data_IF_993227790368
#
_entry.id   IF_993227790368
#
_cell.length_a   1.000
_cell.length_b   1.000
_cell.length_c   1.000
_cell.angle_alpha   90.00
_cell.angle_beta   90.00
_cell.angle_gamma   90.00
#
_symmetry.space_group_name_H-M   'P 1'
#
loop_
_entity.id
_entity.type
_entity.pdbx_description
1 polymer ?
#
# COMPACT_ATOMS: atom_id res chain seq x y z
N UNK A 1 10.92 -11.74 1.27
CA UNK A 1 9.66 -11.02 1.71
C UNK A 1 10.03 -9.82 0.77
N UNK A 2 9.14 -9.78 -0.22
CA UNK A 2 9.47 -8.35 -1.35
C UNK A 2 8.66 -7.18 -0.72
N UNK A 3 9.15 -5.97 -1.05
CA UNK A 3 8.99 -4.90 -1.06
C UNK A 3 7.40 -4.74 -1.08
N UNK A 4 7.17 -5.23 -2.38
CA UNK A 4 5.28 -5.55 -2.42
C UNK A 4 4.67 -5.93 -1.49
N UNK A 5 5.22 -7.21 -0.63
CA UNK A 5 4.51 -8.12 0.01
C UNK A 5 4.57 -7.43 1.36
N UNK A 6 5.15 -6.71 1.77
CA UNK A 6 4.97 -6.23 3.39
C UNK A 6 4.21 -4.47 3.12
N UNK A 7 4.23 -3.53 1.61
CA UNK A 7 3.32 -3.02 1.57
C UNK A 7 2.17 -3.42 1.36
N UNK A 8 2.06 -4.62 0.62
CA UNK A 8 0.58 -4.96 0.92
C UNK A 8 0.01 -5.46 2.28
N UNK A 9 0.50 -5.78 3.28
CA UNK A 9 0.13 -6.08 4.49
C UNK A 9 -0.01 -5.27 5.00
N UNK A 10 0.68 -3.63 5.20
CA UNK A 10 0.69 -2.87 5.41
C UNK A 10 -0.61 -2.10 5.30
N UNK A 11 -1.09 -1.89 3.58
CA UNK A 11 -2.51 -1.50 3.48
C UNK A 11 -3.50 -2.08 4.09
N UNK A 12 -3.50 -3.62 3.94
CA UNK A 12 -4.23 -4.21 4.53
C UNK A 12 -4.71 -4.24 5.89
N UNK A 13 -3.95 -4.29 6.72
CA UNK A 13 -4.14 -3.81 8.37
C UNK A 13 -4.56 -2.17 8.45
N UNK A 14 -3.91 -1.17 7.66
CA UNK A 14 -4.56 -0.13 7.83
C UNK A 14 -5.85 -0.12 7.48
N UNK A 15 -6.42 -0.66 6.08
CA UNK A 15 -7.87 -0.78 5.75
C UNK A 15 -8.84 -1.59 6.58
N UNK A 16 -8.16 -2.75 7.63
CA UNK A 16 -9.03 -2.97 8.30
C UNK A 16 -8.96 -2.10 9.64
N UNK A 17 -8.02 -2.10 9.88
CA UNK A 17 -8.06 -0.67 10.81
C UNK A 17 -9.14 0.79 10.98
N UNK A 18 -8.96 1.16 9.48
CA UNK A 18 -10.17 1.96 9.18
C UNK A 18 -11.50 1.66 8.82
N UNK A 19 -11.84 0.05 8.91
CA UNK A 19 -12.69 -0.59 8.26
C UNK A 19 -13.55 -0.26 6.76
N UNK A 20 -12.55 0.01 5.89
CA UNK A 20 -12.92 0.30 4.68
C UNK A 20 -12.01 -1.11 3.85
N UNK A 21 -13.10 -1.29 2.37
CA UNK A 21 -12.47 -2.75 1.80
C UNK A 21 -11.10 -2.10 0.98
N UNK A 22 -10.54 -2.63 0.23
CA UNK A 22 -9.44 -2.35 -0.76
C UNK A 22 -10.12 -1.54 -1.96
N UNK A 23 -11.24 -1.87 -2.19
CA UNK A 23 -12.05 -1.15 -3.28
C UNK A 23 -12.73 -0.22 -3.06
N UNK A 24 -12.89 0.37 -1.57
CA UNK A 24 -13.36 1.17 -1.36
C UNK A 24 -12.22 2.20 -1.34
N UNK A 25 -10.54 1.61 -1.03
CA UNK A 25 -8.90 2.87 -1.04
C UNK A 25 -9.08 2.87 -1.65
N UNK A 26 -8.76 2.38 -3.34
CA UNK A 26 -9.31 2.41 -4.65
C UNK A 26 -9.85 3.72 -5.08
N UNK A 27 -10.94 3.47 -4.80
CA UNK A 27 -12.34 4.89 -4.97
C UNK A 27 -11.35 6.11 -4.43
N UNK A 28 -10.93 6.34 -3.12
CA UNK A 28 -10.52 7.10 -2.38
C UNK A 28 -9.11 7.67 -2.73
N UNK A 29 -8.27 6.90 -3.17
CA UNK A 29 -6.93 7.34 -3.49
C UNK A 29 -6.85 7.82 -5.17
N UNK A 30 -7.91 7.82 -5.90
CA UNK A 30 -8.44 7.94 -7.22
C UNK A 30 -7.51 7.12 -8.28
N UNK A 31 -7.19 6.03 -7.28
CA UNK A 31 -6.51 4.89 -8.26
C UNK A 31 -7.34 3.73 -8.93
N UNK A 32 -7.28 3.04 -10.13
CA UNK A 32 -8.30 2.15 -10.98
C UNK A 32 -8.20 0.89 -9.61
N UNK A 33 -9.16 0.68 -9.62
CA UNK A 33 -9.54 -0.82 -9.20
C UNK A 33 -8.79 -1.96 -9.48
N UNK A 34 -8.61 -2.15 -10.71
CA UNK A 34 -7.07 -3.05 -12.02
C UNK A 34 -5.74 -2.50 -11.22
N UNK A 35 -4.80 -1.30 -10.66
CA UNK A 35 -4.15 -0.96 -10.21
C UNK A 35 -4.05 -1.18 -8.84
N UNK A 36 -4.79 -1.46 -7.88
CA UNK A 36 -4.94 -1.58 -6.53
C UNK A 36 -5.08 -3.80 -6.79
N UNK A 37 -5.60 -4.12 -7.27
CA UNK A 37 -5.80 -5.53 -7.99
C UNK A 37 -4.19 -6.03 -8.09
N UNK A 38 -3.49 -5.29 -8.95
CA UNK A 38 -2.49 -5.53 -9.22
C UNK A 38 -1.35 -5.73 -8.07
N UNK A 39 -1.68 -4.44 -7.65
CA UNK A 39 -0.70 -4.10 -6.09
C UNK A 39 -0.92 -5.10 -5.04
N UNK A 40 -2.42 -6.15 -4.91
CA UNK A 40 -2.41 -6.54 -3.86
C UNK A 40 -2.46 -7.82 -4.45
N UNK A 41 -2.13 -8.39 -5.60
CA UNK A 41 -2.35 -9.65 -6.47
C UNK A 41 -0.48 -10.44 -6.20
N UNK A 42 0.52 -9.40 -6.13
CA UNK A 42 1.67 -9.84 -6.48
C UNK A 42 2.44 -9.09 -7.67
N UNK A 43 1.10 -8.72 -8.53
CA UNK A 43 1.95 -8.28 -9.67
C UNK A 43 2.74 -7.36 -9.96
N UNK A 44 2.23 -5.97 -9.28
CA UNK A 44 3.35 -4.81 -9.04
C UNK A 44 4.26 -5.14 -8.05
N UNK A 45 5.52 -5.82 -8.67
CA UNK A 45 7.02 -5.53 -7.45
C UNK A 45 7.08 -4.61 -6.94
N UNK A 46 7.16 -2.68 -7.66
CA UNK A 46 7.14 -1.79 -7.12
C UNK A 46 6.26 -0.84 -7.25
N UNK A 47 5.52 -0.61 -6.14
CA UNK A 47 4.52 0.31 -6.13
C UNK A 47 5.67 1.88 -6.16
N UNK A 48 5.33 2.88 -7.20
CA UNK A 48 6.27 4.14 -7.11
C UNK A 48 5.71 4.94 -6.08
N UNK A 49 6.58 5.87 -5.96
CA UNK A 49 6.26 6.83 -4.51
C UNK A 49 4.69 7.66 -5.16
N UNK A 50 4.49 8.18 -6.53
CA UNK A 50 3.15 8.73 -6.62
C UNK A 50 2.22 7.36 -6.36
N UNK A 51 2.18 6.11 -6.43
CA UNK A 51 1.16 5.05 -6.08
C UNK A 51 1.18 5.62 -4.84
N UNK A 52 2.18 5.16 -3.82
CA UNK A 52 1.73 5.46 -2.47
C UNK A 52 1.45 6.52 -1.90
N UNK A 53 1.66 7.54 -2.22
CA UNK A 53 1.48 8.82 -1.83
C UNK A 53 -0.32 9.12 -2.00
N UNK A 54 -0.88 8.59 -3.11
CA UNK A 54 -2.12 8.64 -3.74
C UNK A 54 -2.81 7.68 -2.57
N UNK A 55 -2.09 6.28 -2.43
CA UNK A 55 -3.06 5.21 -1.30
C UNK A 55 -3.03 5.98 -0.09
N UNK A 56 -1.62 6.83 0.33
CA UNK A 56 -1.99 7.93 1.67
C UNK A 56 -2.77 8.65 1.69
N UNK A 57 -3.54 9.34 0.45
CA UNK A 57 -4.11 9.93 0.63
C UNK A 57 -5.49 10.01 0.91
N UNK A 58 -5.68 8.65 0.12
CA UNK A 58 -7.08 7.55 0.43
C UNK A 58 -7.22 7.34 1.77
N UNK A 59 -6.18 6.65 2.43
CA UNK A 59 -6.15 6.44 4.11
C UNK A 59 -6.26 7.61 4.79
N UNK A 60 -6.18 8.96 4.48
CA UNK A 60 -6.33 9.73 5.45
C UNK A 60 -5.44 9.96 5.81
N UNK A 61 -3.81 10.32 5.12
CA UNK A 61 -2.82 10.07 6.31
C UNK A 61 -1.43 10.76 5.23
N UNK A 62 -0.46 10.75 5.64
CA UNK A 62 0.63 11.17 4.83
C UNK A 62 1.57 9.98 4.22
N UNK A 63 2.50 10.46 3.01
CA UNK A 63 3.15 8.97 3.06
C UNK A 63 4.02 8.84 3.76
N UNK A 64 4.96 9.59 4.75
CA UNK A 64 5.79 9.16 5.72
C UNK A 64 5.08 8.15 7.09
N UNK A 65 3.38 8.25 7.63
CA UNK A 65 2.32 7.18 8.10
C UNK A 65 2.50 6.16 7.21
N UNK A 66 2.08 5.91 6.76
CA UNK A 66 2.00 4.98 5.50
C UNK A 66 3.26 3.87 5.97
N UNK A 67 4.32 4.21 5.54
CA UNK A 67 5.82 3.96 5.23
C UNK A 67 6.54 3.93 6.62
N UNK A 68 5.76 4.07 7.99
CA UNK A 68 6.37 4.04 9.29
C UNK A 68 6.16 3.16 9.92
N UNK A 69 6.44 1.82 9.52
CA UNK A 69 6.18 0.71 10.61
C UNK A 69 7.82 -0.06 10.34
N UNK A 70 8.32 -1.01 11.78
CA UNK A 70 9.32 -1.28 12.09
C UNK A 70 9.58 -2.29 11.07
N UNK A 71 9.40 -3.12 10.48
CA UNK A 71 9.94 -3.76 9.07
C UNK A 71 10.39 -2.83 7.86
N UNK A 72 9.96 -1.57 8.01
CA UNK A 72 10.16 -0.59 6.45
C UNK A 72 11.95 -0.20 7.37
N UNK A 73 11.82 0.32 8.49
CA UNK A 73 12.89 0.85 9.01
C UNK A 73 14.22 -0.10 9.31
N UNK A 74 13.87 -1.64 9.96
CA UNK A 74 15.22 -2.56 10.11
C UNK A 74 15.19 -3.14 9.19
N UNK A 75 15.12 -3.69 7.89
CA UNK A 75 14.75 -4.76 7.12
C UNK A 75 14.95 -4.48 5.52
N UNK A 76 15.88 -5.08 4.88
CA UNK A 76 16.05 -4.54 3.33
C UNK A 76 15.08 -5.73 3.19
N UNK A 77 14.66 -5.36 1.78
CA UNK A 77 13.99 -6.76 0.78
C UNK A 77 14.44 -6.86 -0.54
N UNK A 78 13.97 -7.80 -0.96
CA UNK A 78 14.15 -8.15 -2.26
C UNK A 78 13.19 -7.73 -2.92
N UNK A 79 13.65 -7.36 -4.32
CA UNK A 79 13.28 -6.83 -5.35
C UNK A 79 12.11 -7.71 -5.81
N UNK A 80 12.30 -9.08 -5.57
CA UNK A 80 11.73 -10.38 -7.22
C UNK A 80 9.93 -10.30 -6.60
#
# INVERSE_FOLDING_TARGET
MTYSDVIRLRLKNLCAEKNISINKLATLSGITQSTVDNIMKGKTKNPKLKTLHKLATGLDMTVSELLDFPEMNNTMFDDE
#
